data_IF_221146671423
#
_entry.id   IF_221146671423
#
_cell.length_a   1.000
_cell.length_b   1.000
_cell.length_c   1.000
_cell.angle_alpha   90.00
_cell.angle_beta   90.00
_cell.angle_gamma   90.00
#
_symmetry.space_group_name_H-M   'P 1'
#
loop_
_entity.id
_entity.type
_entity.pdbx_description
1 polymer ?
#
# COMPACT_ATOMS: atom_id res chain seq x y z
N UNK A 1 -0.28 -8.27 12.80
CA UNK A 1 -1.29 -8.53 12.17
C UNK A 1 -1.91 -9.49 13.22
N UNK A 2 -1.10 -10.36 14.28
CA UNK A 2 -2.16 -11.74 15.19
C UNK A 2 -2.70 -10.73 15.92
N UNK A 3 -2.06 -9.74 16.30
CA UNK A 3 -3.12 -9.26 17.42
C UNK A 3 -4.45 -8.71 17.25
N UNK A 4 -4.27 -7.99 16.06
CA UNK A 4 -5.88 -7.49 15.17
C UNK A 4 -7.11 -8.57 14.99
N UNK A 5 -6.08 -9.77 14.03
CA UNK A 5 -6.93 -10.67 14.26
C UNK A 5 -7.63 -11.63 15.38
N UNK A 6 -6.83 -11.68 16.09
CA UNK A 6 -7.63 -12.05 17.44
C UNK A 6 -8.44 -11.62 18.11
N UNK A 7 -8.41 -10.15 17.99
CA UNK A 7 -9.36 -9.52 18.69
C UNK A 7 -10.37 -9.28 17.95
N UNK A 8 -10.51 -9.15 16.51
CA UNK A 8 -11.33 -9.35 15.28
C UNK A 8 -11.99 -10.84 16.13
N UNK A 9 -11.68 -11.67 15.51
CA UNK A 9 -12.44 -12.67 16.02
C UNK A 9 -13.11 -13.25 17.36
N UNK A 10 -12.86 -12.91 18.46
CA UNK A 10 -13.23 -12.59 19.93
C UNK A 10 -14.48 -11.85 19.48
N UNK A 11 -14.27 -10.63 19.08
CA UNK A 11 -15.79 -9.70 18.94
C UNK A 11 -16.69 -10.36 18.00
N UNK A 12 -16.62 -10.83 16.77
CA UNK A 12 -17.17 -11.67 15.96
C UNK A 12 -18.01 -12.81 16.60
N UNK A 13 -17.00 -13.57 17.56
CA UNK A 13 -17.63 -15.10 18.25
C UNK A 13 -18.64 -14.34 19.07
N UNK A 14 -18.57 -13.22 20.21
CA UNK A 14 -18.97 -12.65 20.91
C UNK A 14 -20.39 -12.12 20.59
N UNK A 15 -20.21 -11.40 18.97
CA UNK A 15 -21.68 -11.09 18.60
C UNK A 15 -22.79 -12.32 17.95
N UNK A 16 -21.79 -13.24 17.74
CA UNK A 16 -22.45 -14.65 17.15
C UNK A 16 -23.53 -15.26 18.74
N UNK A 17 -22.90 -15.40 19.32
CA UNK A 17 -23.30 -15.84 20.63
C UNK A 17 -24.15 -15.17 21.04
N UNK A 18 -24.28 -13.92 21.41
CA UNK A 18 -25.43 -12.80 21.85
C UNK A 18 -26.64 -13.04 21.01
N UNK A 19 -26.41 -12.86 19.50
CA UNK A 19 -27.46 -12.95 18.22
C UNK A 19 -28.10 -14.48 18.77
N UNK A 20 -27.83 -15.52 19.12
CA UNK A 20 -27.87 -17.17 19.46
C UNK A 20 -28.97 -16.99 20.43
N UNK A 21 -28.82 -16.13 21.40
CA UNK A 21 -29.99 -15.72 22.69
C UNK A 21 -31.22 -15.54 22.28
N UNK A 22 -31.26 -14.32 21.38
CA UNK A 22 -31.91 -13.50 20.86
C UNK A 22 -32.91 -14.68 20.13
N UNK A 23 -34.51 -14.75 20.60
CA UNK A 23 -35.16 -14.89 19.51
C UNK A 23 -35.65 -14.44 18.91
N UNK A 24 -35.50 -15.33 17.28
CA UNK A 24 -35.33 -14.36 16.23
C UNK A 24 -36.31 -14.04 15.62
N UNK A 25 -36.90 -12.60 15.58
CA UNK A 25 -38.04 -12.20 15.18
C UNK A 25 -37.42 -11.51 13.34
N UNK A 26 -38.39 -12.40 12.68
CA UNK A 26 -37.71 -12.27 11.29
C UNK A 26 -37.32 -10.87 10.63
N UNK A 27 -38.06 -9.61 11.18
CA UNK A 27 -36.95 -8.29 10.77
C UNK A 27 -35.93 -8.27 11.71
N UNK A 28 -35.56 -8.79 13.10
CA UNK A 28 -34.34 -8.95 13.88
C UNK A 28 -32.73 -9.04 12.41
N UNK A 29 -33.32 -10.38 11.73
CA UNK A 29 -32.51 -11.23 10.73
C UNK A 29 -32.21 -9.83 9.94
N UNK A 30 -33.30 -9.38 9.28
CA UNK A 30 -32.61 -8.37 8.24
C UNK A 30 -32.08 -7.30 8.56
N UNK A 31 -32.16 -6.29 10.00
CA UNK A 31 -31.57 -5.32 9.99
C UNK A 31 -30.31 -6.13 10.40
N UNK A 32 -29.98 -7.27 10.76
CA UNK A 32 -28.81 -7.48 11.64
C UNK A 32 -28.07 -7.46 10.07
N UNK A 33 -28.39 -8.12 8.98
CA UNK A 33 -27.59 -8.65 7.80
C UNK A 33 -27.45 -7.12 7.09
N UNK A 34 -28.14 -6.18 7.06
CA UNK A 34 -27.56 -4.42 6.93
C UNK A 34 -26.72 -4.17 7.41
N UNK A 35 -26.80 -4.03 9.61
CA UNK A 35 -25.82 -3.35 9.84
C UNK A 35 -24.26 -4.82 9.18
N UNK A 36 -24.45 -5.79 9.10
CA UNK A 36 -22.88 -6.76 8.61
C UNK A 36 -22.68 -6.14 7.38
N UNK A 37 -23.59 -6.24 6.58
CA UNK A 37 -22.91 -5.44 5.44
C UNK A 37 -22.41 -4.02 5.07
N UNK A 38 -22.91 -3.20 6.07
CA UNK A 38 -22.41 -1.55 6.30
C UNK A 38 -21.37 -2.13 6.91
N UNK A 39 -21.26 -2.63 7.69
CA UNK A 39 -19.34 -2.79 8.66
C UNK A 39 -18.70 -3.49 7.72
N UNK A 40 -18.85 -4.57 6.75
CA UNK A 40 -18.34 -5.38 5.79
C UNK A 40 -17.48 -4.17 4.82
N UNK A 41 -18.57 -3.26 4.00
CA UNK A 41 -18.30 -2.08 2.86
C UNK A 41 -16.89 -1.27 3.70
N UNK A 42 -17.56 -0.80 4.52
CA UNK A 42 -16.65 0.51 5.64
C UNK A 42 -15.29 0.09 5.78
N UNK A 43 -15.15 -1.15 6.11
CA UNK A 43 -14.17 -2.24 6.31
C UNK A 43 -13.13 -2.25 5.07
N UNK A 44 -13.73 -3.20 3.81
CA UNK A 44 -13.50 -3.29 2.86
C UNK A 44 -12.95 -1.72 1.99
N UNK A 45 -13.86 -0.77 2.07
CA UNK A 45 -13.38 0.51 1.41
C UNK A 45 -11.86 0.94 2.30
N UNK A 46 -12.00 0.77 3.55
CA UNK A 46 -10.27 0.99 4.31
C UNK A 46 -9.33 0.02 3.50
N UNK A 47 -9.42 -0.64 3.70
CA UNK A 47 -8.89 -1.89 3.36
C UNK A 47 -8.00 -1.40 1.68
N UNK A 48 -9.24 -1.12 1.29
CA UNK A 48 -9.06 -0.65 -0.23
C UNK A 48 -7.78 -0.06 -0.39
N UNK A 49 -8.04 1.90 0.64
CA UNK A 49 -7.50 3.05 0.40
C UNK A 49 -6.16 2.46 0.78
N UNK A 50 -5.99 1.88 1.67
CA UNK A 50 -4.52 1.23 2.68
C UNK A 50 -3.53 0.66 1.28
N UNK A 51 -4.36 -0.16 0.36
CA UNK A 51 -3.70 -0.99 -0.60
C UNK A 51 -3.28 -0.10 -1.99
N UNK A 52 -4.19 0.71 -2.16
CA UNK A 52 -3.91 1.53 -3.24
C UNK A 52 -2.48 2.68 -2.43
N UNK A 53 -2.51 2.72 -1.14
CA UNK A 53 -2.02 4.19 -0.67
C UNK A 53 -0.45 2.77 -0.76
N UNK A 54 -0.47 1.77 -0.57
CA UNK A 54 0.62 0.82 -0.72
C UNK A 54 1.54 0.51 -1.94
N UNK A 55 0.78 0.47 -2.82
CA UNK A 55 0.90 0.33 -4.20
C UNK A 55 1.78 1.68 -4.50
N UNK A 56 0.68 2.81 -4.59
CA UNK A 56 2.08 4.45 -5.17
C UNK A 56 3.33 3.88 -4.19
N UNK A 57 3.43 3.67 -3.04
CA UNK A 57 4.83 3.89 -2.04
C UNK A 57 5.56 2.70 -2.61
N UNK A 58 5.19 1.46 -3.38
CA UNK A 58 5.69 0.61 -4.68
C UNK A 58 6.25 1.18 -6.05
N UNK A 59 5.24 1.83 -6.32
CA UNK A 59 5.42 2.56 -7.82
C UNK A 59 6.67 3.08 -8.17
N UNK A 60 7.15 3.91 -6.89
CA UNK A 60 8.42 4.56 -6.94
C UNK A 60 9.80 4.07 -6.65
N UNK A 61 9.04 2.59 -5.99
CA UNK A 61 10.16 1.83 -4.91
C UNK A 61 12.01 1.70 -5.79
N UNK A 62 11.49 1.08 -7.34
CA UNK A 62 12.59 0.75 -8.44
C UNK A 62 13.12 1.89 -8.94
N UNK A 63 12.73 3.10 -9.09
CA UNK A 63 12.96 4.22 -9.72
C UNK A 63 14.21 5.12 -8.18
N UNK A 64 13.64 5.02 -7.01
CA UNK A 64 14.29 4.69 -5.50
C UNK A 64 15.54 4.18 -5.21
N UNK A 65 15.62 2.40 -5.61
CA UNK A 65 16.68 2.22 -5.54
C UNK A 65 17.19 2.14 -6.43
N UNK A 66 16.94 2.26 -7.78
CA UNK A 66 17.80 2.62 -9.05
C UNK A 66 18.75 4.09 -8.65
N UNK A 67 17.73 5.28 -7.95
CA UNK A 67 19.01 6.34 -7.36
C UNK A 67 20.05 6.24 -6.54
N UNK A 68 19.63 5.69 -5.15
CA UNK A 68 20.29 4.62 -4.21
C UNK A 68 21.67 4.18 -4.91
N UNK A 69 21.37 3.56 -5.54
CA UNK A 69 22.40 2.31 -6.63
C UNK A 69 23.31 3.38 -6.84
N UNK A 70 22.99 4.42 -8.07
CA UNK A 70 23.82 5.53 -8.71
C UNK A 70 24.55 6.35 -7.62
N UNK A 71 24.05 6.41 -6.52
CA UNK A 71 24.64 7.17 -5.59
C UNK A 71 25.64 6.75 -4.71
N UNK A 72 25.90 5.26 -4.73
CA UNK A 72 27.30 4.90 -4.30
C UNK A 72 28.14 4.04 -5.89
N UNK A 73 27.70 4.33 -6.81
CA UNK A 73 28.74 3.99 -7.64
C UNK A 73 29.57 6.20 -8.00
N UNK A 74 30.75 5.81 -8.01
CA UNK A 74 31.34 6.71 -7.80
C UNK A 74 31.29 7.54 -9.73
N UNK A 75 31.22 8.78 -9.50
CA UNK A 75 30.68 9.78 -10.58
C UNK A 75 32.15 9.61 -12.10
N UNK A 76 31.32 8.50 -13.13
CA UNK A 76 32.31 9.08 -14.31
C UNK A 76 33.52 9.87 -14.51
N UNK A 77 34.61 10.26 -14.63
CA UNK A 77 35.91 10.99 -14.63
C UNK A 77 35.43 11.34 -16.15
N UNK A 78 35.79 12.35 -16.62
CA UNK A 78 36.06 13.28 -18.02
C UNK A 78 37.36 12.78 -18.22
N UNK A 79 37.63 11.68 -19.57
CA UNK A 79 38.83 11.41 -20.15
C UNK A 79 39.80 12.26 -20.28
N UNK A 80 39.62 13.31 -20.05
CA UNK A 80 40.83 14.40 -21.17
C UNK A 80 40.65 15.71 -19.92
N UNK A 81 39.80 15.71 -18.72
CA UNK A 81 39.93 16.88 -17.60
C UNK A 81 40.19 15.98 -16.12
N UNK A 82 41.00 16.17 -15.56
CA UNK A 82 41.35 16.00 -13.98
C UNK A 82 39.94 16.10 -13.13
N UNK A 83 39.11 15.49 -12.55
CA UNK A 83 38.53 15.99 -11.57
C UNK A 83 37.03 16.23 -12.57
N UNK A 84 36.70 16.84 -13.47
CA UNK A 84 35.73 17.24 -14.14
C UNK A 84 34.55 15.79 -14.27
N UNK A 85 33.27 15.75 -13.48
CA UNK A 85 32.28 14.87 -13.55
C UNK A 85 31.75 14.80 -14.85
N UNK A 86 31.73 13.26 -15.58
CA UNK A 86 31.14 13.25 -17.02
C UNK A 86 29.42 12.97 -16.78
N UNK A 87 28.57 13.47 -17.35
CA UNK A 87 27.16 13.13 -16.66
C UNK A 87 26.93 11.47 -17.48
N UNK A 88 26.22 11.06 -16.02
CA UNK A 88 25.83 9.37 -16.19
C UNK A 88 24.76 9.54 -17.77
N UNK A 89 23.98 10.02 -17.85
CA UNK A 89 22.97 10.04 -18.73
C UNK A 89 24.27 10.41 -20.24
N UNK A 90 23.47 9.31 -21.73
CA UNK A 90 24.25 9.99 -22.52
C UNK A 90 23.65 11.52 -23.07
N UNK A 91 24.46 12.19 -23.47
CA UNK A 91 23.98 13.37 -23.88
C UNK A 91 23.63 13.32 -25.17
N UNK A 92 22.23 13.73 -25.30
CA UNK A 92 21.75 14.02 -26.59
C UNK A 92 22.77 14.44 -27.41
N UNK A 93 23.61 14.41 -28.60
CA UNK A 93 24.18 14.98 -29.74
C UNK A 93 23.12 16.00 -30.19
N UNK A 94 22.82 17.41 -29.54
CA UNK A 94 22.72 18.56 -30.29
C UNK A 94 23.75 18.81 -31.36
N UNK A 95 22.94 18.67 -32.47
CA UNK A 95 24.23 18.84 -34.04
C UNK A 95 23.32 20.54 -33.57
N UNK A 96 24.38 21.57 -33.88
CA UNK A 96 24.00 22.77 -34.06
C UNK A 96 24.65 22.79 -35.59
N UNK A 97 23.40 22.75 -36.33
CA UNK A 97 23.92 23.63 -38.29
C UNK A 97 23.84 24.85 -38.28
#
# INVERSE_FOLDING_TARGET
MRLLHSWFLASATAAVLAYSGVQADPFSIVFVSIAAAAIAAIVAVRFAVLAIRHRELTIGARARAHRQALGRTPAPQHPRTAGRPRPRAPAQSITVT
#
